data_IF_350371837479
#
_entry.id   IF_350371837479
#
_cell.length_a   1.000
_cell.length_b   1.000
_cell.length_c   1.000
_cell.angle_alpha   90.00
_cell.angle_beta   90.00
_cell.angle_gamma   90.00
#
_symmetry.space_group_name_H-M   'P 1'
#
loop_
_entity.id
_entity.type
_entity.pdbx_description
1 polymer ?
#
# COMPACT_ATOMS: atom_id res chain seq x y z
N UNK A 1 -10.51 26.86 13.21
CA UNK A 1 -9.46 25.46 13.05
C UNK A 1 -10.58 24.33 13.93
N UNK A 2 -10.49 22.62 13.53
CA UNK A 2 -11.55 22.14 13.90
C UNK A 2 -11.79 22.15 15.68
N UNK A 3 -13.05 22.72 15.78
CA UNK A 3 -13.35 22.89 17.48
C UNK A 3 -14.01 22.17 17.45
N UNK A 4 -13.65 20.53 18.48
CA UNK A 4 -14.75 19.64 18.87
C UNK A 4 -14.67 20.15 20.51
N UNK A 5 -15.41 20.03 20.88
CA UNK A 5 -16.94 20.97 22.21
C UNK A 5 -15.69 20.58 23.13
N UNK A 6 -15.28 21.73 23.90
CA UNK A 6 -14.51 22.20 25.05
C UNK A 6 -15.21 21.41 26.51
N UNK A 7 -15.76 20.11 26.09
CA UNK A 7 -16.64 19.76 27.33
C UNK A 7 -16.70 18.16 27.83
N UNK A 8 -15.61 17.59 28.38
CA UNK A 8 -15.10 16.48 29.15
C UNK A 8 -16.58 15.68 29.22
N UNK A 9 -17.89 15.84 29.96
CA UNK A 9 -19.45 15.46 29.65
C UNK A 9 -20.03 15.35 28.41
N UNK A 10 -19.89 15.71 27.62
CA UNK A 10 -20.54 15.32 26.36
C UNK A 10 -21.64 14.16 26.13
N UNK A 11 -22.55 14.08 26.31
CA UNK A 11 -22.85 12.53 25.85
C UNK A 11 -22.80 12.06 24.55
N UNK A 12 -22.59 13.01 23.42
CA UNK A 12 -22.23 12.30 21.99
C UNK A 12 -21.17 13.20 21.50
N UNK A 13 -19.53 12.36 21.95
CA UNK A 13 -18.66 12.47 21.16
C UNK A 13 -18.74 12.70 19.73
N UNK A 14 -18.92 13.96 18.90
CA UNK A 14 -18.73 13.81 18.05
C UNK A 14 -16.87 13.36 17.21
N UNK A 15 -16.70 12.15 17.80
CA UNK A 15 -15.51 11.54 17.51
C UNK A 15 -14.66 11.66 16.36
N UNK A 16 -14.30 13.12 16.16
CA UNK A 16 -13.23 12.79 14.94
C UNK A 16 -11.36 12.34 15.84
N UNK A 17 -11.39 11.44 14.53
CA UNK A 17 -10.28 10.22 14.86
C UNK A 17 -8.71 11.37 15.12
N UNK A 18 -8.76 12.43 14.94
CA UNK A 18 -7.86 13.29 14.63
C UNK A 18 -7.62 15.01 15.71
N UNK A 19 -6.77 14.76 16.84
CA UNK A 19 -7.15 15.83 17.45
C UNK A 19 -5.74 17.36 17.30
N UNK A 20 -5.94 18.14 17.50
CA UNK A 20 -5.38 19.23 17.24
C UNK A 20 -4.01 19.64 18.29
N UNK A 21 -2.89 20.75 17.12
CA UNK A 21 -2.08 20.88 18.11
C UNK A 21 -2.11 20.77 19.63
N UNK A 22 -1.48 20.60 20.36
CA UNK A 22 -1.03 20.63 21.65
C UNK A 22 -2.32 19.98 22.68
N UNK A 23 -3.22 19.39 21.90
CA UNK A 23 -4.34 18.50 22.47
C UNK A 23 -4.36 17.30 21.21
N UNK A 24 -3.50 16.94 20.94
CA UNK A 24 -3.62 15.41 20.07
C UNK A 24 -4.38 14.18 20.90
N UNK A 25 -4.62 14.25 22.48
CA UNK A 25 -5.80 13.07 22.86
C UNK A 25 -7.13 12.88 22.66
N UNK A 26 -7.52 14.61 21.78
CA UNK A 26 -9.26 14.64 21.73
C UNK A 26 -9.18 13.45 20.72
N UNK A 27 -8.57 13.28 19.56
CA UNK A 27 -9.17 12.22 18.18
C UNK A 27 -8.58 10.67 19.29
N UNK A 28 -8.47 10.47 20.15
CA UNK A 28 -8.40 8.98 20.35
C UNK A 28 -6.86 8.72 20.82
N UNK A 29 -5.47 9.51 20.83
CA UNK A 29 -4.25 9.02 21.53
C UNK A 29 -4.49 8.78 22.78
N UNK A 30 -3.09 8.25 23.21
CA UNK A 30 -3.12 7.45 24.45
C UNK A 30 -2.17 8.65 25.34
N UNK A 31 -2.11 9.17 26.43
CA UNK A 31 -1.16 9.80 27.03
C UNK A 31 0.29 9.09 27.29
N UNK A 32 1.48 10.06 26.40
CA UNK A 32 2.80 9.25 26.51
C UNK A 32 3.26 10.11 27.66
N UNK A 33 4.23 9.21 28.14
CA UNK A 33 4.34 10.21 29.62
C UNK A 33 6.52 9.13 29.28
N UNK A 34 7.08 10.15 29.41
CA UNK A 34 8.85 9.65 29.84
C UNK A 34 9.66 9.07 27.91
N UNK A 35 9.03 9.47 27.15
CA UNK A 35 9.38 9.82 26.03
C UNK A 35 10.47 10.59 25.73
N UNK A 36 11.68 10.41 25.76
CA UNK A 36 12.34 11.81 24.75
C UNK A 36 13.39 11.65 23.64
N UNK A 37 13.12 12.70 22.73
CA UNK A 37 13.57 12.33 21.21
C UNK A 37 14.18 13.24 20.77
N UNK A 38 15.71 12.52 20.54
CA UNK A 38 16.55 13.81 19.76
C UNK A 38 16.77 13.98 18.22
N UNK A 39 17.00 15.28 18.09
CA UNK A 39 16.56 15.21 16.33
C UNK A 39 18.15 16.43 15.97
N UNK A 40 18.93 16.02 14.69
CA UNK A 40 19.77 17.30 14.53
C UNK A 40 19.55 17.64 13.16
N UNK A 41 19.74 18.85 13.39
CA UNK A 41 19.23 20.15 11.87
C UNK A 41 19.55 19.51 10.90
N UNK A 42 18.58 19.81 9.52
CA UNK A 42 18.89 18.69 8.58
C UNK A 42 20.30 19.68 7.92
N UNK A 43 20.32 20.73 8.03
CA UNK A 43 21.49 21.34 7.72
C UNK A 43 23.14 21.43 8.08
N UNK A 44 22.90 20.40 8.97
CA UNK A 44 23.64 19.77 9.75
C UNK A 44 24.14 18.14 8.83
N UNK A 45 23.11 17.32 8.30
CA UNK A 45 23.09 16.27 7.83
C UNK A 45 23.50 16.33 6.20
N UNK A 46 23.90 14.94 6.11
CA UNK A 46 23.97 14.91 4.74
C UNK A 46 23.52 14.20 4.28
N UNK A 47 22.18 14.51 3.43
CA UNK A 47 20.77 14.39 2.67
C UNK A 47 20.68 12.81 2.19
N UNK A 48 21.38 12.19 1.53
CA UNK A 48 21.64 10.85 0.51
C UNK A 48 23.24 9.99 1.35
N UNK A 49 22.97 10.14 2.72
CA UNK A 49 23.83 9.15 3.36
C UNK A 49 23.82 8.02 3.29
N UNK A 50 24.77 7.17 2.70
CA UNK A 50 24.80 5.56 2.91
C UNK A 50 23.35 5.38 1.50
N UNK A 51 22.77 6.07 0.73
CA UNK A 51 21.72 5.74 -0.01
C UNK A 51 22.28 4.45 -0.94
N UNK A 52 23.39 4.48 -1.64
CA UNK A 52 23.70 3.02 -2.35
C UNK A 52 23.83 1.98 -1.74
N UNK A 53 24.82 1.97 -0.69
CA UNK A 53 25.88 1.46 0.28
C UNK A 53 24.49 0.55 1.19
N UNK A 54 23.61 1.03 1.59
CA UNK A 54 22.34 0.33 2.71
C UNK A 54 21.33 0.78 1.88
N UNK A 55 20.78 1.42 1.22
CA UNK A 55 19.40 1.61 0.56
C UNK A 55 18.98 0.91 -0.18
N UNK A 56 19.95 0.33 -1.15
CA UNK A 56 19.64 -0.98 -1.66
C UNK A 56 19.49 -2.14 -1.43
N UNK A 57 20.22 -2.77 -0.27
CA UNK A 57 19.88 -4.34 0.45
C UNK A 57 18.83 -4.06 1.32
N UNK A 58 18.40 -2.57 1.44
CA UNK A 58 17.12 -2.63 2.73
C UNK A 58 16.09 -2.23 1.40
N UNK A 59 16.01 -2.33 0.41
CA UNK A 59 15.07 -2.28 -0.40
C UNK A 59 14.81 -3.94 -1.29
N UNK A 60 15.96 -4.42 -1.43
CA UNK A 60 15.98 -5.80 -1.58
C UNK A 60 15.56 -6.63 -0.79
N UNK A 61 15.80 -6.49 0.79
CA UNK A 61 14.98 -7.31 2.09
C UNK A 61 13.49 -6.62 2.51
N UNK A 62 12.95 -5.76 1.73
CA UNK A 62 11.58 -5.11 1.83
C UNK A 62 10.61 -5.73 0.93
N UNK A 63 11.65 -5.51 -0.40
CA UNK A 63 10.51 -6.52 -1.62
C UNK A 63 10.61 -7.65 -1.30
N UNK A 64 11.53 -8.71 -1.21
CA UNK A 64 11.84 -9.74 -0.62
C UNK A 64 10.47 -10.49 0.11
N UNK A 65 10.10 -9.71 1.14
CA UNK A 65 9.02 -10.30 1.88
C UNK A 65 7.74 -10.19 1.09
N UNK A 66 7.68 -9.21 0.13
CA UNK A 66 6.26 -9.00 -0.26
C UNK A 66 6.26 -9.26 -1.65
N UNK A 67 6.86 -10.47 -2.33
CA UNK A 67 6.90 -10.98 -3.45
C UNK A 67 6.13 -12.05 -3.83
N UNK A 68 5.73 -12.55 -2.28
CA UNK A 68 5.78 -14.08 -2.75
C UNK A 68 3.43 -13.30 -2.63
N UNK A 69 2.98 -12.10 -2.28
CA UNK A 69 1.60 -11.59 -1.98
C UNK A 69 1.74 -10.93 -3.79
N UNK A 70 2.40 -10.45 -4.46
CA UNK A 70 2.18 -9.82 -5.82
C UNK A 70 2.47 -10.60 -7.49
N UNK A 71 3.52 -11.80 -7.21
CA UNK A 71 4.28 -12.38 -7.95
C UNK A 71 2.49 -13.37 -8.52
N UNK A 72 2.33 -13.92 -7.82
CA UNK A 72 1.25 -15.37 -7.81
C UNK A 72 0.40 -14.65 -8.81
N UNK A 73 -0.15 -13.33 -8.03
CA UNK A 73 -1.65 -13.24 -9.15
C UNK A 73 -0.83 -12.49 -9.97
N UNK A 74 0.04 -12.09 -10.44
CA UNK A 74 0.26 -11.31 -11.56
C UNK A 74 0.90 -12.46 -12.72
N UNK A 75 1.72 -13.52 -12.25
CA UNK A 75 1.53 -14.65 -13.42
C UNK A 75 0.65 -15.38 -13.47
N UNK A 76 -0.92 -15.31 -12.84
CA UNK A 76 -2.35 -16.19 -13.18
C UNK A 76 -2.93 -15.54 -14.10
N UNK A 77 -2.90 -14.12 -13.78
CA UNK A 77 -3.31 -12.75 -14.67
C UNK A 77 -2.52 -12.87 -16.09
N UNK A 78 -1.42 -13.10 -15.87
CA UNK A 78 -0.79 -12.98 -17.83
C UNK A 78 -1.17 -14.55 -18.18
N UNK A 79 -0.51 -15.60 -17.83
CA UNK A 79 -0.70 -16.93 -18.14
C UNK A 79 -2.24 -17.31 -18.46
N UNK A 80 -3.56 -16.05 -17.64
CA UNK A 80 -4.58 -16.59 -18.33
C UNK A 80 -5.09 -16.15 -20.20
N UNK A 81 -4.37 -14.65 -19.62
CA UNK A 81 -4.65 -13.48 -20.46
C UNK A 81 -3.70 -14.17 -21.97
N UNK A 82 -2.47 -14.35 -21.55
CA UNK A 82 -2.32 -15.53 -22.70
C UNK A 82 -2.59 -16.44 -23.53
N UNK A 83 -3.43 -17.08 -22.58
CA UNK A 83 -4.30 -18.75 -23.24
C UNK A 83 -5.51 -18.21 -23.64
N UNK A 84 -6.14 -16.87 -23.29
CA UNK A 84 -6.69 -16.21 -23.76
C UNK A 84 -7.09 -15.76 -25.04
N UNK A 85 -5.72 -15.09 -25.49
CA UNK A 85 -5.60 -14.85 -26.99
C UNK A 85 -5.10 -15.55 -27.67
N UNK A 86 -4.79 -16.97 -27.49
CA UNK A 86 -4.12 -17.67 -27.90
C UNK A 86 -5.23 -18.73 -28.71
N UNK A 87 -6.38 -19.00 -27.75
CA UNK A 87 -7.53 -19.58 -27.96
C UNK A 87 -8.30 -18.58 -28.56
N UNK A 88 -8.40 -17.33 -28.64
CA UNK A 88 -9.10 -16.20 -29.58
C UNK A 88 -8.63 -16.40 -30.66
N UNK A 89 -7.26 -16.58 -30.83
CA UNK A 89 -6.65 -16.26 -32.29
C UNK A 89 -7.37 -17.66 -32.87
N UNK A 90 -6.91 -19.00 -32.42
CA UNK A 90 -7.18 -20.50 -32.51
C UNK A 90 -8.96 -20.35 -32.68
N UNK A 91 -10.12 -20.16 -32.27
CA UNK A 91 -11.66 -20.01 -32.87
C UNK A 91 -11.50 -19.61 -34.37
N UNK A 92 -10.91 -18.13 -34.08
CA UNK A 92 -11.41 -17.30 -35.61
C UNK A 92 -10.10 -18.07 -36.33
N UNK A 93 -9.51 -18.74 -36.78
CA UNK A 93 -8.85 -19.28 -37.56
C UNK A 93 -9.61 -20.53 -38.28
N UNK A 94 -9.22 -21.02 -39.65
CA UNK A 94 -9.80 -21.69 -40.49
C UNK A 94 -9.75 -23.01 -40.12
N UNK A 95 -8.81 -23.42 -38.99
CA UNK A 95 -8.91 -24.87 -38.11
C UNK A 95 -9.81 -24.52 -37.39
N UNK A 96 -10.13 -23.55 -36.32
CA UNK A 96 -10.86 -23.66 -35.19
C UNK A 96 -11.89 -23.59 -35.82
N UNK A 97 -12.52 -23.26 -36.82
CA UNK A 97 -13.88 -23.18 -37.84
C UNK A 97 -14.36 -24.69 -37.92
N UNK A 98 -13.03 -25.31 -38.93
CA UNK A 98 -13.45 -26.53 -39.06
C UNK A 98 -13.72 -27.60 -38.10
N UNK A 99 -13.20 -27.16 -36.76
CA UNK A 99 -13.35 -28.45 -35.56
C UNK A 99 -14.73 -27.67 -34.75
N UNK A 100 -15.09 -26.69 -34.84
CA UNK A 100 -16.03 -26.14 -33.98
C UNK A 100 -17.43 -25.77 -34.40
N UNK A 101 -17.03 -25.22 -35.75
CA UNK A 101 -18.13 -24.84 -36.57
C UNK A 101 -19.77 -25.15 -37.43
N UNK A 102 -19.61 -26.77 -36.77
CA UNK A 102 -20.52 -27.98 -36.68
C UNK A 102 -21.56 -28.11 -35.40
N UNK A 103 -20.37 -28.02 -34.12
CA UNK A 103 -21.21 -27.67 -32.59
C UNK A 103 -22.39 -26.89 -32.31
N UNK A 104 -22.81 -25.86 -32.97
CA UNK A 104 -24.34 -24.92 -32.30
C UNK A 104 -25.12 -25.74 -33.67
#
# INVERSE_FOLDING_TARGET
MAGGGSDPNAKVKATWHIGSWGNPYEGGGRPGKGVVTYSLSPNRQRPMATFINKGFWNVVRRSRNQVLYFIPPLIAGYAAMEWAIERNEFLNSKQGRALYGDEE
#
